data_IF_335136171820
#
_entry.id   IF_335136171820
#
_cell.length_a   1.000
_cell.length_b   1.000
_cell.length_c   1.000
_cell.angle_alpha   90.00
_cell.angle_beta   90.00
_cell.angle_gamma   90.00
#
_symmetry.space_group_name_H-M   'P 1'
#
loop_
_entity.id
_entity.type
_entity.pdbx_description
1 polymer ?
#
# COMPACT_ATOMS: atom_id res chain seq x y z
N UNK A 1 1.14 -10.53 -8.39
CA UNK A 1 2.13 -10.43 -7.45
C UNK A 1 3.25 -9.78 -7.78
N UNK A 2 4.11 -8.99 -6.33
CA UNK A 2 5.04 -8.27 -6.20
C UNK A 2 6.13 -9.10 -5.62
N UNK A 3 7.44 -9.55 -5.76
CA UNK A 3 7.89 -10.63 -5.36
C UNK A 3 9.35 -9.99 -5.10
N UNK A 4 9.54 -8.47 -5.25
CA UNK A 4 10.42 -7.43 -4.59
C UNK A 4 11.03 -8.03 -3.16
N UNK A 5 12.52 -7.70 -3.42
CA UNK A 5 13.53 -7.72 -2.17
C UNK A 5 13.46 -6.67 -1.58
N UNK A 6 13.71 -5.90 -2.50
CA UNK A 6 14.15 -4.19 -2.28
C UNK A 6 13.25 -3.80 -3.21
N UNK A 7 12.51 -2.08 -2.45
CA UNK A 7 11.62 -1.50 -3.03
C UNK A 7 11.37 -0.33 -2.34
N UNK A 8 11.50 0.75 -3.07
CA UNK A 8 11.27 1.95 -2.25
C UNK A 8 9.50 2.58 -2.16
N UNK A 9 8.94 2.60 -3.13
CA UNK A 9 7.60 3.40 -3.65
C UNK A 9 6.51 2.05 -4.08
N UNK A 10 6.95 0.92 -4.66
CA UNK A 10 5.82 -0.11 -5.40
C UNK A 10 5.02 0.69 -5.81
N UNK A 11 4.94 1.88 -6.37
CA UNK A 11 3.77 2.18 -7.90
C UNK A 11 2.91 1.59 -8.28
N UNK A 12 3.86 -0.01 -9.10
CA UNK A 12 3.06 -0.58 -9.42
C UNK A 12 1.32 -1.59 -8.87
N UNK A 13 2.49 -1.85 -7.21
CA UNK A 13 1.25 -1.88 -6.40
C UNK A 13 -0.30 -1.50 -6.40
N UNK A 14 0.48 -0.30 -6.44
CA UNK A 14 -0.73 0.62 -5.65
C UNK A 14 -1.43 1.06 -7.34
N UNK A 15 -0.95 1.10 -8.52
CA UNK A 15 -1.61 0.81 -9.71
C UNK A 15 -2.53 -0.45 -9.88
N UNK A 16 -2.05 -1.13 -9.40
CA UNK A 16 -3.28 -2.71 -9.35
C UNK A 16 -3.98 -2.42 -8.63
N UNK A 17 -4.09 -2.54 -7.09
CA UNK A 17 -4.96 -1.65 -6.66
C UNK A 17 -5.93 -0.67 -6.45
N UNK A 18 -5.52 0.19 -7.73
CA UNK A 18 -6.77 1.43 -8.05
C UNK A 18 -7.39 0.18 -9.41
N UNK A 19 -6.66 -0.69 -10.03
CA UNK A 19 -7.49 -1.50 -10.92
C UNK A 19 -8.68 -2.35 -10.45
N UNK A 20 -8.68 -2.52 -8.99
CA UNK A 20 -9.12 -3.45 -8.23
C UNK A 20 -8.93 -4.98 -8.18
N UNK A 21 -6.88 -5.06 -8.16
CA UNK A 21 -6.71 -6.37 -8.21
C UNK A 21 -6.04 -6.45 -6.34
N UNK A 22 -6.14 -7.56 -6.26
CA UNK A 22 -5.38 -7.70 -5.11
C UNK A 22 -4.16 -8.64 -5.09
N UNK A 23 -3.21 -7.44 -4.49
CA UNK A 23 -2.05 -7.67 -4.32
C UNK A 23 -1.79 -8.82 -3.57
N UNK A 24 -0.62 -9.55 -3.94
CA UNK A 24 0.10 -10.48 -3.20
C UNK A 24 1.66 -10.08 -3.33
N UNK A 25 2.11 -9.71 -2.21
CA UNK A 25 3.44 -8.61 -2.04
C UNK A 25 4.64 -9.72 -0.77
N UNK A 26 5.50 -9.67 -1.42
CA UNK A 26 6.19 -10.45 -0.69
C UNK A 26 6.86 -8.77 0.68
N UNK A 27 7.19 -9.82 1.76
CA UNK A 27 7.09 -8.79 2.91
C UNK A 27 8.59 -9.27 3.63
N UNK A 28 9.32 -7.99 3.38
CA UNK A 28 10.86 -7.83 3.02
C UNK A 28 11.32 -6.73 3.90
N UNK A 29 12.50 -6.48 4.54
CA UNK A 29 13.01 -5.46 5.54
C UNK A 29 13.16 -4.72 4.78
N UNK A 30 13.69 -4.71 3.55
CA UNK A 30 14.25 -3.55 2.14
C UNK A 30 13.18 -3.07 1.84
N UNK A 31 11.98 -3.64 1.69
CA UNK A 31 10.35 -3.05 0.74
C UNK A 31 9.65 -2.15 1.18
N UNK A 32 9.32 -1.76 0.95
CA UNK A 32 8.27 -0.65 1.35
C UNK A 32 6.56 -1.24 0.70
N UNK A 33 6.79 -1.74 0.20
CA UNK A 33 5.52 -2.49 -0.61
C UNK A 33 4.56 -3.19 0.10
N UNK A 34 5.00 -3.99 1.36
CA UNK A 34 4.50 -4.51 2.29
C UNK A 34 2.97 -4.20 3.35
N UNK A 35 3.27 -2.18 3.50
CA UNK A 35 2.57 -1.39 3.78
C UNK A 35 1.51 -1.40 2.68
N UNK A 36 1.43 -1.97 2.01
CA UNK A 36 0.20 -1.87 1.32
C UNK A 36 -0.98 -2.78 1.06
N UNK A 37 -0.73 -4.26 1.84
CA UNK A 37 -1.44 -5.11 2.27
C UNK A 37 -2.48 -4.88 3.31
N UNK A 38 -3.36 -4.73 3.00
CA UNK A 38 -4.91 -4.80 3.95
C UNK A 38 -5.10 -6.13 4.55
N UNK A 39 -4.52 -7.08 4.26
CA UNK A 39 -4.94 -8.87 5.13
C UNK A 39 -3.30 -9.49 5.01
N UNK A 40 -3.32 -10.16 5.90
CA UNK A 40 -2.51 -11.44 5.74
C UNK A 40 -2.35 -12.30 4.49
N UNK A 41 -3.19 -12.80 3.71
CA UNK A 41 -3.44 -13.88 2.71
C UNK A 41 -3.23 -12.65 1.35
N UNK A 42 -2.52 -11.04 1.49
CA UNK A 42 -2.03 -10.74 0.51
C UNK A 42 -0.16 -10.39 0.77
N UNK A 43 -0.06 -11.25 2.54
CA UNK A 43 1.19 -11.37 2.32
C UNK A 43 2.12 -12.61 2.13
N UNK A 44 3.34 -12.76 1.93
CA UNK A 44 4.46 -13.87 2.35
C UNK A 44 5.34 -13.49 2.43
N UNK A 45 6.38 -14.48 3.14
CA UNK A 45 7.68 -14.43 3.40
C UNK A 45 8.78 -14.19 2.28
N UNK A 46 9.59 -12.97 2.34
CA UNK A 46 10.84 -13.17 1.49
C UNK A 46 11.39 -14.81 0.73
N UNK A 47 11.68 -14.41 -0.80
CA UNK A 47 12.16 -16.02 -1.07
C UNK A 47 11.67 -17.29 -0.25
N UNK A 48 10.35 -17.08 -0.07
CA UNK A 48 9.48 -18.17 0.20
C UNK A 48 8.83 -18.98 -0.95
N UNK A 49 9.03 -19.07 -2.02
CA UNK A 49 8.57 -20.07 -3.15
C UNK A 49 7.04 -20.41 -2.86
N UNK A 50 6.97 -21.38 -1.84
CA UNK A 50 5.96 -22.03 -1.16
C UNK A 50 4.74 -21.42 -0.40
N UNK A 51 5.10 -20.65 0.13
CA UNK A 51 4.44 -19.53 0.95
C UNK A 51 3.68 -18.74 -0.18
N UNK A 52 4.46 -18.03 -1.40
CA UNK A 52 3.57 -17.43 -2.50
C UNK A 52 2.97 -18.27 -2.99
N UNK A 53 3.08 -19.41 -3.35
CA UNK A 53 1.88 -20.38 -4.17
C UNK A 53 0.99 -20.60 -3.32
N UNK A 54 1.07 -20.89 -1.81
CA UNK A 54 0.33 -20.77 -1.14
C UNK A 54 -0.99 -19.76 -1.38
N UNK A 55 -0.46 -18.96 -1.15
CA UNK A 55 -1.23 -17.47 -0.94
C UNK A 55 -1.91 -17.05 -2.27
N UNK A 56 -1.54 -17.69 -3.45
CA UNK A 56 -2.41 -17.39 -4.63
C UNK A 56 -3.02 -18.69 -4.47
N UNK A 57 -3.01 -19.47 -4.71
CA UNK A 57 -3.78 -20.57 -4.56
C UNK A 57 -5.38 -20.25 -3.55
N UNK A 58 -4.82 -19.63 -2.32
CA UNK A 58 -6.02 -19.45 -1.28
C UNK A 58 -7.09 -18.11 -1.96
N UNK A 59 -6.25 -17.14 -2.74
CA UNK A 59 -7.00 -16.13 -3.97
C UNK A 59 -7.62 -16.89 -4.92
N UNK A 60 -7.23 -17.83 -5.68
CA UNK A 60 -8.09 -18.72 -6.57
C UNK A 60 -9.09 -19.54 -6.31
N UNK A 61 -8.96 -20.15 -4.95
CA UNK A 61 -9.92 -20.94 -4.07
C UNK A 61 -11.00 -20.04 -3.37
N UNK A 62 -11.03 -19.00 -3.67
CA UNK A 62 -11.41 -18.56 -2.90
C UNK A 62 -12.65 -16.92 -4.06
N UNK A 63 -13.17 -17.26 -5.09
CA UNK A 63 -13.49 -15.91 -5.82
C UNK A 63 -14.33 -14.96 -5.25
N UNK A 64 -14.95 -14.93 -4.22
CA UNK A 64 -16.08 -14.43 -3.92
C UNK A 64 -15.07 -13.21 -2.71
N UNK A 65 -14.21 -13.92 -2.06
CA UNK A 65 -13.29 -13.05 -1.14
C UNK A 65 -12.31 -12.08 -2.19
N UNK A 66 -11.90 -12.75 -2.98
CA UNK A 66 -11.55 -12.04 -4.82
C UNK A 66 -11.80 -11.29 -5.22
N UNK A 67 -12.81 -10.81 -5.51
CA UNK A 67 -13.93 -10.10 -6.06
C UNK A 67 -14.18 -9.05 -4.77
N UNK A 68 -14.30 -9.29 -3.64
CA UNK A 68 -14.70 -8.50 -2.65
C UNK A 68 -13.06 -7.36 -2.17
N UNK A 69 -12.55 -8.16 -1.55
CA UNK A 69 -11.15 -7.07 -1.82
C UNK A 69 -10.35 -6.41 -2.99
N UNK A 70 -10.68 -6.80 -4.14
CA UNK A 70 -10.45 -6.06 -5.17
C UNK A 70 -11.44 -4.51 -5.29
N UNK A 71 -12.53 -4.71 -4.90
CA UNK A 71 -13.44 -3.18 -4.54
C UNK A 71 -12.32 -2.87 -3.48
N UNK A 72 -12.44 -3.65 -2.45
CA UNK A 72 -11.92 -3.04 -1.21
C UNK A 72 -10.38 -2.28 -1.47
N UNK A 73 -9.61 -2.74 -1.96
CA UNK A 73 -8.41 -2.36 -2.84
C UNK A 73 -8.30 -0.79 -3.48
N UNK A 74 -9.18 -0.84 -4.40
CA UNK A 74 -9.62 -0.17 -5.51
C UNK A 74 -9.98 0.90 -4.58
N UNK A 75 -10.84 1.16 -3.58
CA UNK A 75 -11.40 2.11 -2.92
C UNK A 75 -10.37 2.41 -1.76
N UNK A 76 -9.52 1.88 -1.74
CA UNK A 76 -8.85 2.18 -0.46
C UNK A 76 -7.61 3.33 -0.90
N UNK A 77 -7.34 2.74 -2.43
CA UNK A 77 -6.25 3.36 -3.01
C UNK A 77 -6.71 4.57 -3.61
N UNK A 78 -8.23 4.70 -3.70
CA UNK A 78 -8.59 5.99 -4.55
C UNK A 78 -8.77 7.41 -3.02
N UNK A 79 -9.00 6.80 -2.13
CA UNK A 79 -9.22 7.30 -0.85
C UNK A 79 -7.63 8.14 -0.46
N UNK A 80 -6.84 7.24 -0.44
CA UNK A 80 -5.47 7.31 0.34
C UNK A 80 -3.82 7.54 -0.66
N UNK A 81 -4.10 7.41 -1.78
CA UNK A 81 -3.27 7.46 -3.09
C UNK A 81 -3.38 8.18 -4.28
N UNK A 82 -4.91 8.43 -3.96
CA UNK A 82 -5.26 9.38 -5.56
C UNK A 82 -4.33 11.07 -5.14
N UNK A 83 -3.91 11.68 -6.28
CA UNK A 83 -3.32 12.80 -6.85
C UNK A 83 -4.34 13.89 -5.54
N UNK A 84 -5.23 14.09 -5.61
CA UNK A 84 -6.55 14.26 -4.92
C UNK A 84 -5.42 14.74 -3.42
N UNK A 85 -6.09 13.08 -3.15
CA UNK A 85 -5.35 12.39 -1.76
C UNK A 85 -4.10 12.88 -1.05
N UNK A 86 -2.92 12.80 -2.29
CA UNK A 86 -1.73 13.17 -2.16
C UNK A 86 -1.83 14.83 -1.64
N UNK A 87 -2.44 15.74 -2.73
CA UNK A 87 -2.39 17.25 -2.64
C UNK A 87 -2.71 17.22 -1.75
N UNK A 88 -3.79 16.88 -0.58
CA UNK A 88 -4.47 17.15 0.51
C UNK A 88 -3.47 17.47 1.52
N UNK A 89 -2.91 15.76 1.62
CA UNK A 89 -1.57 15.68 2.63
C UNK A 89 -0.38 16.73 2.52
N UNK A 90 0.08 17.10 1.26
CA UNK A 90 0.52 17.71 1.06
C UNK A 90 0.77 19.50 1.62
N UNK A 91 -0.91 19.74 1.35
CA UNK A 91 -0.81 21.13 1.58
C UNK A 91 -1.51 21.20 3.16
N UNK A 92 -1.66 20.44 4.09
CA UNK A 92 -1.83 20.01 5.38
C UNK A 92 -0.40 20.12 6.33
N UNK A 93 1.09 19.47 6.04
CA UNK A 93 1.88 19.88 5.89
C UNK A 93 2.51 20.80 6.28
N UNK A 94 2.56 21.25 4.97
CA UNK A 94 3.47 22.91 4.41
C UNK A 94 2.14 23.66 5.43
N UNK A 95 1.27 23.42 5.61
CA UNK A 95 0.12 24.41 6.92
C UNK A 95 0.89 24.54 8.21
N UNK A 96 1.01 23.17 8.41
CA UNK A 96 1.72 22.47 10.01
C UNK A 96 2.96 23.19 9.80
N UNK A 97 4.26 22.83 9.24
CA UNK A 97 5.53 23.48 9.26
C UNK A 97 5.84 25.03 9.18
N UNK A 98 4.50 25.65 8.66
CA UNK A 98 4.74 27.09 8.34
C UNK A 98 3.96 27.65 10.02
N UNK A 99 2.67 27.19 10.43
CA UNK A 99 2.54 27.16 12.06
C UNK A 99 3.69 26.99 12.85
N UNK A 100 4.56 26.04 12.63
CA UNK A 100 5.32 25.99 13.75
C UNK A 100 6.33 26.77 13.48
N UNK A 101 7.16 26.93 12.58
CA UNK A 101 8.25 27.67 12.27
C UNK A 101 7.88 29.48 13.15
N UNK A 102 6.26 29.65 12.72
CA UNK A 102 5.67 31.35 13.50
C UNK A 102 5.98 31.06 14.85
N UNK A 103 5.75 29.76 15.64
CA UNK A 103 5.55 29.29 16.90
C UNK A 103 7.27 29.56 17.84
N UNK A 104 8.37 28.84 16.78
CA UNK A 104 9.04 29.05 17.23
C UNK A 104 10.00 30.18 17.27
N UNK A 105 9.87 30.71 16.04
CA UNK A 105 10.27 32.42 16.39
C UNK A 105 9.53 33.65 17.33
N UNK A 106 8.40 33.29 17.92
CA UNK A 106 7.89 33.96 19.07
C UNK A 106 8.17 33.88 20.32
N UNK A 107 9.04 32.51 20.48
CA UNK A 107 9.29 31.89 21.76
C UNK A 107 10.86 31.85 21.60
N UNK A 108 11.63 32.55 20.68
CA UNK A 108 12.79 32.70 20.73
C UNK A 108 13.54 33.93 21.25
#
# INVERSE_FOLDING_TARGET
>A
VHPSIADLESVSVIEGMAAGLVPVIASSPLSAAGQFALRDESLFPVDDVEALARRIDWWVDHPDELSKWGEIYAEHTKEHYSVAASVRKFVAMEREAIADNANKQINA
#
